data_IF_577236897150
#
_entry.id   IF_577236897150
#
_cell.length_a   1.000
_cell.length_b   1.000
_cell.length_c   1.000
_cell.angle_alpha   90.00
_cell.angle_beta   90.00
_cell.angle_gamma   90.00
#
_symmetry.space_group_name_H-M   'P 1'
#
loop_
_entity.id
_entity.type
_entity.pdbx_description
1 polymer ?
#
# COMPACT_ATOMS: atom_id res chain seq x y z
N UNK A 1 -47.96 75.49 52.03
CA UNK A 1 -47.83 73.81 51.69
C UNK A 1 -47.31 73.85 50.31
N UNK A 2 -46.16 73.10 50.10
CA UNK A 2 -45.84 72.82 49.04
C UNK A 2 -46.29 71.23 48.90
N UNK A 3 -47.03 70.94 47.91
CA UNK A 3 -47.55 69.86 47.27
C UNK A 3 -46.30 69.13 46.52
N UNK A 4 -45.55 67.69 47.18
CA UNK A 4 -44.77 67.09 46.66
C UNK A 4 -45.80 66.55 45.63
N UNK A 5 -45.45 66.14 44.02
CA UNK A 5 -45.94 64.96 43.50
C UNK A 5 -45.23 64.35 43.26
N UNK A 6 -45.20 62.80 43.75
CA UNK A 6 -44.18 61.99 43.88
C UNK A 6 -44.68 61.60 42.24
N UNK A 7 -43.78 61.78 40.88
CA UNK A 7 -44.81 60.76 39.88
C UNK A 7 -43.93 59.27 39.86
N UNK A 8 -45.05 58.20 40.37
CA UNK A 8 -44.80 56.76 40.17
C UNK A 8 -44.27 56.49 38.51
N UNK A 9 -43.16 56.58 37.71
CA UNK A 9 -42.99 55.71 36.39
C UNK A 9 -43.29 54.68 36.60
N UNK A 10 -44.12 54.33 36.22
CA UNK A 10 -44.65 52.80 35.94
C UNK A 10 -43.83 51.97 34.94
N UNK A 11 -42.64 51.40 35.44
CA UNK A 11 -41.88 50.89 34.33
C UNK A 11 -42.29 49.18 33.81
N UNK A 12 -43.51 49.85 32.79
CA UNK A 12 -44.21 49.01 31.98
C UNK A 12 -42.54 48.13 31.24
N UNK A 13 -41.79 47.21 32.16
CA UNK A 13 -40.77 46.47 31.16
C UNK A 13 -41.24 45.47 30.36
N UNK A 14 -41.82 45.31 28.93
CA UNK A 14 -42.21 44.22 27.92
C UNK A 14 -41.27 43.51 28.14
N UNK A 15 -41.89 42.29 28.54
CA UNK A 15 -41.15 40.90 28.61
C UNK A 15 -40.76 40.72 26.81
N UNK A 16 -39.55 40.62 26.24
CA UNK A 16 -38.70 39.83 25.04
C UNK A 16 -39.05 38.39 25.19
N UNK A 17 -39.23 38.26 23.73
CA UNK A 17 -38.73 36.56 23.48
C UNK A 17 -37.83 36.15 22.68
N UNK A 18 -36.92 35.51 23.11
CA UNK A 18 -35.21 35.31 22.37
C UNK A 18 -35.31 33.88 22.11
N UNK A 19 -35.41 33.34 20.87
CA UNK A 19 -35.03 32.29 20.37
C UNK A 19 -33.32 32.12 20.90
N UNK A 20 -33.00 31.28 21.64
CA UNK A 20 -31.81 30.49 21.99
C UNK A 20 -31.66 29.52 21.97
N UNK A 21 -30.89 29.35 20.79
CA UNK A 21 -30.55 27.87 19.55
C UNK A 21 -28.97 27.41 20.67
N UNK A 22 -28.81 26.25 21.35
CA UNK A 22 -27.29 25.17 21.33
C UNK A 22 -27.20 24.04 21.00
N UNK A 23 -26.23 24.00 20.00
CA UNK A 23 -25.70 22.85 19.67
C UNK A 23 -26.97 22.81 18.52
N UNK A 24 -27.66 23.61 18.24
CA UNK A 24 -28.78 23.53 16.98
C UNK A 24 -30.47 22.86 17.92
N UNK A 25 -30.13 23.07 19.41
CA UNK A 25 -31.32 22.90 19.73
C UNK A 25 -32.01 24.10 20.43
N UNK A 26 -33.15 24.30 19.66
CA UNK A 26 -33.88 25.76 19.96
C UNK A 26 -34.61 25.79 21.05
N UNK A 27 -34.39 27.34 21.98
CA UNK A 27 -35.74 27.14 23.53
C UNK A 27 -35.99 28.44 23.24
N UNK A 28 -37.18 28.85 23.49
CA UNK A 28 -37.63 30.35 24.12
C UNK A 28 -37.16 30.87 25.28
N UNK A 29 -36.54 31.79 25.16
CA UNK A 29 -35.71 32.72 26.75
C UNK A 29 -36.71 33.88 26.62
N UNK A 30 -37.36 34.33 27.92
CA UNK A 30 -38.40 35.23 28.09
C UNK A 30 -37.31 36.32 29.03
N UNK A 31 -36.83 37.47 28.58
CA UNK A 31 -36.30 37.96 29.19
C UNK A 31 -36.37 40.06 29.37
N UNK A 32 -36.41 40.42 29.75
CA UNK A 32 -36.91 42.20 30.34
C UNK A 32 -36.13 43.13 29.35
N UNK A 33 -35.29 42.37 28.93
CA UNK A 33 -34.05 42.96 27.98
C UNK A 33 -32.50 42.59 28.26
N UNK A 34 -31.63 43.58 28.08
CA UNK A 34 -30.24 43.44 28.46
C UNK A 34 -29.21 42.88 26.94
N UNK A 35 -28.28 42.01 27.03
CA UNK A 35 -27.41 41.80 26.36
C UNK A 35 -27.30 40.22 26.17
N UNK A 36 -26.80 39.43 25.17
CA UNK A 36 -26.69 38.22 24.66
C UNK A 36 -25.96 37.83 26.11
N UNK A 37 -24.87 37.37 26.58
CA UNK A 37 -24.50 37.18 27.73
C UNK A 37 -25.32 37.20 28.63
N UNK A 38 -26.49 38.46 29.43
CA UNK A 38 -27.68 38.47 30.58
C UNK A 38 -28.75 37.48 30.53
N UNK A 39 -28.66 37.08 28.75
CA UNK A 39 -30.12 35.99 27.80
C UNK A 39 -29.20 34.15 28.56
N UNK A 40 -27.99 34.37 28.00
CA UNK A 40 -27.23 32.91 28.07
C UNK A 40 -27.21 32.70 29.95
N UNK A 41 -26.68 33.96 30.65
CA UNK A 41 -26.52 33.49 32.25
C UNK A 41 -28.11 33.15 32.13
N UNK A 42 -29.09 34.05 32.00
CA UNK A 42 -30.46 33.09 32.65
C UNK A 42 -31.18 31.93 31.99
N UNK A 43 -30.40 31.66 30.83
CA UNK A 43 -30.30 30.05 30.71
C UNK A 43 -29.84 29.15 30.86
N UNK A 44 -29.24 29.55 32.03
CA UNK A 44 -27.96 28.85 32.58
C UNK A 44 -26.91 28.26 31.44
N UNK A 45 -26.77 28.59 30.74
CA UNK A 45 -25.87 28.33 29.56
C UNK A 45 -24.66 29.35 29.79
N UNK A 46 -23.36 28.52 30.01
CA UNK A 46 -22.24 28.76 30.26
C UNK A 46 -21.36 28.53 28.86
N UNK A 47 -20.59 29.72 28.70
CA UNK A 47 -20.32 29.71 26.95
C UNK A 47 -18.41 30.32 27.63
N UNK A 48 -17.48 29.50 26.81
CA UNK A 48 -16.18 29.90 27.36
C UNK A 48 -14.98 30.41 25.50
N UNK A 49 -14.46 30.93 25.60
CA UNK A 49 -13.62 31.40 24.58
C UNK A 49 -13.60 30.95 23.00
N UNK A 50 -13.68 29.25 23.51
CA UNK A 50 -13.85 28.50 22.66
C UNK A 50 -14.89 28.63 21.80
N UNK A 51 -15.98 28.95 22.42
CA UNK A 51 -17.25 28.59 22.00
C UNK A 51 -17.51 29.67 21.15
N UNK A 52 -18.65 29.38 19.73
CA UNK A 52 -18.91 30.23 18.80
C UNK A 52 -20.44 30.73 19.60
N UNK A 53 -19.94 32.54 19.73
CA UNK A 53 -21.59 32.82 20.19
C UNK A 53 -21.95 33.99 19.45
N UNK A 54 -23.38 33.30 18.20
CA UNK A 54 -23.80 34.84 17.68
C UNK A 54 -25.58 35.27 17.78
N UNK A 55 -25.58 36.53 17.94
CA UNK A 55 -24.81 37.72 17.71
C UNK A 55 -23.45 37.80 18.80
N UNK A 56 -22.43 38.73 18.98
CA UNK A 56 -21.69 39.13 20.09
C UNK A 56 -22.37 39.12 21.50
N UNK A 57 -21.24 38.93 22.27
CA UNK A 57 -22.05 38.36 24.14
C UNK A 57 -22.28 39.77 24.43
N UNK A 58 -22.15 41.03 23.86
CA UNK A 58 -22.30 42.41 24.37
C UNK A 58 -23.66 43.15 23.62
N UNK A 59 -23.90 42.06 22.59
CA UNK A 59 -25.34 42.74 21.56
C UNK A 59 -26.20 42.93 22.55
N UNK A 60 -27.18 44.18 22.48
CA UNK A 60 -28.44 44.24 23.27
C UNK A 60 -29.32 43.66 22.28
N UNK A 61 -30.35 42.42 23.08
CA UNK A 61 -31.41 41.82 22.68
C UNK A 61 -32.70 42.50 22.50
N UNK A 62 -33.44 42.34 21.28
CA UNK A 62 -34.66 43.02 21.19
C UNK A 62 -36.01 41.25 21.20
N UNK A 63 -36.97 42.01 20.84
CA UNK A 63 -38.05 40.63 20.61
C UNK A 63 -38.02 40.17 19.28
N UNK A 64 -37.86 38.59 19.87
CA UNK A 64 -37.45 37.71 18.05
C UNK A 64 -36.28 37.86 18.27
N UNK A 65 -35.47 38.44 18.97
CA UNK A 65 -33.72 38.23 18.78
C UNK A 65 -33.43 36.59 18.24
N UNK A 66 -32.27 36.28 17.46
CA UNK A 66 -31.92 34.74 17.78
C UNK A 66 -31.07 34.42 18.24
N UNK A 67 -30.58 33.74 18.93
CA UNK A 67 -28.98 33.81 19.32
C UNK A 67 -28.18 31.96 18.91
N UNK A 68 -27.66 31.90 18.43
CA UNK A 68 -27.13 30.77 18.96
C UNK A 68 -25.45 30.65 19.39
N UNK A 69 -25.53 29.49 19.57
CA UNK A 69 -24.22 28.73 20.51
C UNK A 69 -23.83 27.84 19.85
N UNK A 70 -22.94 27.69 19.54
CA UNK A 70 -22.17 26.32 19.07
C UNK A 70 -21.28 26.03 20.08
N UNK A 71 -21.17 24.97 20.65
CA UNK A 71 -20.03 24.51 22.17
C UNK A 71 -18.69 24.14 21.66
N UNK A 72 -18.09 24.51 21.91
CA UNK A 72 -16.71 23.86 21.59
C UNK A 72 -16.30 22.16 22.11
N UNK A 73 -16.03 21.33 21.03
CA UNK A 73 -15.77 20.11 21.54
C UNK A 73 -14.77 19.64 20.71
N UNK A 74 -14.24 18.75 21.77
CA UNK A 74 -12.97 18.02 21.59
C UNK A 74 -13.04 16.99 20.88
N UNK A 75 -12.13 16.45 19.42
CA UNK A 75 -12.59 15.18 18.78
C UNK A 75 -11.59 14.48 18.27
N UNK A 76 -11.28 13.43 18.70
CA UNK A 76 -10.18 12.83 18.42
C UNK A 76 -10.32 12.35 17.11
N UNK A 77 -9.12 12.46 16.05
CA UNK A 77 -9.03 12.56 14.98
C UNK A 77 -7.02 11.55 14.62
N UNK A 78 -7.46 10.72 13.79
CA UNK A 78 -6.46 10.15 13.15
C UNK A 78 -6.72 10.42 11.82
N UNK A 79 -5.14 11.22 11.55
CA UNK A 79 -5.12 11.85 10.11
C UNK A 79 -3.75 11.00 9.16
N UNK A 80 -4.13 10.26 8.60
CA UNK A 80 -2.98 9.35 7.77
C UNK A 80 -1.91 8.72 8.92
N UNK A 81 -3.00 7.88 9.96
CA UNK A 81 -2.19 6.94 10.37
C UNK A 81 -1.93 7.70 11.76
N UNK A 82 -2.07 9.51 12.27
CA UNK A 82 -1.48 9.65 13.03
C UNK A 82 -2.73 10.58 14.21
N UNK A 83 -2.63 10.38 15.23
CA UNK A 83 -3.66 10.52 15.99
C UNK A 83 -3.43 11.74 16.55
N UNK A 84 -4.40 13.23 16.28
CA UNK A 84 -4.50 14.24 16.76
C UNK A 84 -5.82 14.58 17.61
N UNK A 85 -5.77 15.15 18.16
CA UNK A 85 -7.05 15.72 19.64
C UNK A 85 -7.46 17.24 18.89
N UNK A 86 -8.44 17.40 17.96
CA UNK A 86 -8.48 18.46 17.13
C UNK A 86 -10.11 19.38 17.98
N UNK A 87 -9.72 20.81 18.36
CA UNK A 87 -11.20 21.23 19.16
C UNK A 87 -12.18 22.16 17.81
N UNK A 88 -13.12 21.68 18.50
CA UNK A 88 -14.29 22.31 17.21
C UNK A 88 -15.81 22.95 17.77
N UNK A 89 -16.45 23.75 17.12
CA UNK A 89 -17.67 24.43 17.30
C UNK A 89 -18.74 23.74 16.02
N UNK A 90 -17.92 22.89 15.17
CA UNK A 90 -18.88 22.27 14.04
C UNK A 90 -19.46 20.73 14.37
N UNK A 91 -20.60 20.98 14.50
CA UNK A 91 -21.73 19.77 14.53
C UNK A 91 -21.74 18.35 13.89
N UNK A 92 -21.40 18.04 12.68
CA UNK A 92 -20.91 17.12 12.05
C UNK A 92 -19.60 16.85 11.56
N UNK A 93 -19.30 15.33 11.31
CA UNK A 93 -18.06 15.08 10.37
C UNK A 93 -17.89 16.38 9.13
N UNK A 94 -18.70 16.67 8.28
CA UNK A 94 -18.72 17.24 7.31
C UNK A 94 -18.21 18.55 7.75
N UNK A 95 -18.65 19.49 8.76
CA UNK A 95 -18.06 20.41 9.56
C UNK A 95 -16.64 20.59 10.07
N UNK A 96 -16.09 19.14 10.32
CA UNK A 96 -15.00 19.23 11.18
C UNK A 96 -13.95 19.26 9.53
N UNK A 97 -14.36 18.22 8.98
CA UNK A 97 -13.91 17.75 7.76
C UNK A 97 -13.17 18.86 6.40
N UNK A 98 -14.20 19.72 6.52
CA UNK A 98 -14.19 21.47 6.05
C UNK A 98 -13.34 22.43 6.88
N UNK A 99 -13.34 22.46 8.29
CA UNK A 99 -12.71 23.05 8.75
C UNK A 99 -10.96 22.67 8.96
N UNK A 100 -10.60 21.31 9.10
CA UNK A 100 -9.06 20.61 8.91
C UNK A 100 -9.09 20.60 7.38
N UNK A 101 -9.66 21.29 6.18
CA UNK A 101 -9.37 21.59 4.53
C UNK A 101 -8.61 20.69 4.13
N UNK A 102 -8.94 19.28 4.38
CA UNK A 102 -8.90 18.19 3.86
C UNK A 102 -9.28 18.04 2.22
N UNK A 103 -8.67 16.98 1.55
CA UNK A 103 -9.16 17.03 0.37
C UNK A 103 -10.71 16.65 0.14
N UNK A 104 -11.45 16.87 -0.78
CA UNK A 104 -12.59 15.91 -0.60
C UNK A 104 -12.79 14.99 -1.05
N UNK A 105 -11.71 13.96 -1.60
CA UNK A 105 -11.18 12.67 -1.98
C UNK A 105 -10.68 11.61 -0.86
N UNK A 106 -10.37 12.48 -0.25
CA UNK A 106 -10.52 11.54 1.07
C UNK A 106 -11.05 10.45 1.71
N UNK A 107 -10.76 9.73 1.83
CA UNK A 107 -11.86 8.44 2.75
C UNK A 107 -11.28 9.09 4.35
N UNK A 108 -12.88 8.73 5.02
CA UNK A 108 -13.69 9.31 6.18
C UNK A 108 -14.15 7.79 6.85
N UNK A 109 -13.70 7.31 7.68
CA UNK A 109 -14.64 6.43 8.64
C UNK A 109 -15.91 6.51 9.15
N UNK A 110 -16.67 7.73 8.96
CA UNK A 110 -17.72 7.53 9.55
C UNK A 110 -18.84 8.53 7.61
N UNK A 111 -20.09 8.32 8.01
CA UNK A 111 -20.64 9.50 7.44
C UNK A 111 -20.55 11.14 7.40
N UNK A 112 -20.63 11.90 6.51
CA UNK A 112 -20.41 13.20 6.74
C UNK A 112 -21.15 13.78 7.21
N UNK A 113 -22.72 13.21 7.08
CA UNK A 113 -23.92 13.55 8.28
C UNK A 113 -23.48 13.22 9.21
N UNK A 114 -22.67 12.54 10.19
CA UNK A 114 -23.01 12.10 11.43
C UNK A 114 -22.31 13.06 12.34
N UNK A 115 -23.57 13.23 13.44
CA UNK A 115 -23.13 14.31 14.42
C UNK A 115 -21.95 13.86 15.41
N UNK A 116 -20.97 14.76 15.56
CA UNK A 116 -19.64 14.49 16.26
C UNK A 116 -19.79 14.51 17.96
N UNK A 117 -20.83 14.59 18.06
CA UNK A 117 -21.55 13.74 19.83
C UNK A 117 -21.77 12.66 19.81
N UNK A 118 -21.94 11.58 18.30
CA UNK A 118 -22.19 10.39 18.73
C UNK A 118 -21.19 9.57 18.27
N UNK A 119 -20.10 9.78 17.95
CA UNK A 119 -18.73 9.40 17.70
C UNK A 119 -18.66 8.53 18.92
N UNK A 120 -17.99 7.32 18.59
CA UNK A 120 -17.50 6.29 19.70
C UNK A 120 -16.07 6.29 19.67
N UNK A 121 -15.55 6.26 18.59
CA UNK A 121 -14.05 5.83 17.83
C UNK A 121 -13.59 7.11 17.48
N UNK A 122 -12.32 7.34 17.27
CA UNK A 122 -11.73 8.27 16.66
C UNK A 122 -11.91 8.17 15.53
N UNK A 123 -12.21 9.56 14.53
CA UNK A 123 -12.06 9.70 13.60
C UNK A 123 -10.98 9.10 12.33
N UNK A 124 -11.15 8.31 11.41
CA UNK A 124 -9.99 8.40 10.82
C UNK A 124 -10.49 9.26 9.40
N UNK A 125 -9.28 9.99 9.22
CA UNK A 125 -9.29 9.95 7.73
C UNK A 125 -7.82 10.51 6.84
N UNK A 126 -7.95 9.88 5.73
CA UNK A 126 -6.73 9.15 4.85
C UNK A 126 -7.25 9.63 3.41
N UNK A 127 -5.86 10.62 3.30
CA UNK A 127 -5.77 11.52 2.58
C UNK A 127 -5.43 10.93 0.80
N UNK A 128 -5.66 11.07 -0.01
CA UNK A 128 -5.53 10.41 -1.38
C UNK A 128 -3.93 10.60 -1.57
N UNK A 129 -3.09 9.47 -1.85
CA UNK A 129 -2.08 9.62 -2.39
C UNK A 129 -1.87 9.12 -3.63
N UNK A 130 -0.40 9.31 -3.98
CA UNK A 130 0.15 8.86 -5.13
C UNK A 130 1.12 7.43 -5.31
N UNK A 131 0.88 6.29 -4.71
CA UNK A 131 1.60 5.47 -4.70
C UNK A 131 2.80 5.19 -6.05
N UNK A 132 4.40 4.63 -6.55
CA UNK A 132 4.81 4.01 -7.67
C UNK A 132 5.25 3.15 -7.29
N UNK A 133 3.97 1.99 -8.03
CA UNK A 133 4.36 0.85 -7.75
C UNK A 133 4.82 0.11 -8.82
N UNK A 134 6.12 -0.87 -8.62
CA UNK A 134 7.61 -1.40 -9.44
C UNK A 134 6.56 -2.50 -9.67
N UNK A 135 6.66 -3.06 -10.72
CA UNK A 135 5.91 -5.02 -10.74
C UNK A 135 6.18 -5.07 -12.07
N UNK A 136 7.09 -6.46 -12.08
CA UNK A 136 7.41 -7.48 -13.68
C UNK A 136 7.97 -6.20 -14.66
N UNK A 137 8.94 -5.41 -13.87
CA UNK A 137 9.53 -4.52 -14.37
C UNK A 137 9.23 -3.17 -15.17
N UNK A 138 7.72 -3.08 -14.70
CA UNK A 138 7.08 -1.93 -15.29
C UNK A 138 6.70 -1.56 -14.42
N UNK A 139 6.36 0.32 -13.98
CA UNK A 139 6.13 1.31 -13.07
C UNK A 139 4.45 1.85 -13.45
N UNK A 140 4.04 1.77 -12.52
CA UNK A 140 2.42 1.99 -12.54
C UNK A 140 2.72 3.17 -10.88
N UNK A 141 1.74 4.71 -11.78
CA UNK A 141 1.29 5.34 -10.89
C UNK A 141 -0.01 5.07 -10.18
N UNK A 142 -0.23 4.67 -9.04
CA UNK A 142 -1.48 4.42 -8.54
C UNK A 142 -2.12 4.96 -7.12
N UNK A 143 -3.12 6.35 -7.72
CA UNK A 143 -3.76 7.40 -6.83
C UNK A 143 -4.70 6.26 -5.59
N UNK A 144 -4.58 6.16 -4.39
CA UNK A 144 -5.22 5.28 -3.36
C UNK A 144 -5.43 6.34 -1.93
N UNK A 145 -6.32 5.99 -1.07
CA UNK A 145 -6.55 6.33 0.28
C UNK A 145 -6.09 5.74 1.33
N UNK A 146 -5.57 4.49 0.62
CA UNK A 146 -5.04 3.19 2.16
C UNK A 146 -4.03 3.91 2.91
N UNK A 147 -4.25 3.23 4.03
CA UNK A 147 -3.13 3.64 4.67
C UNK A 147 -2.01 2.86 4.86
N UNK A 148 -1.90 1.88 4.96
CA UNK A 148 -1.06 0.96 4.48
C UNK A 148 -0.63 -0.23 3.05
N UNK A 149 0.44 -0.38 3.27
CA UNK A 149 1.09 -1.58 2.12
C UNK A 149 -0.18 -2.94 1.66
N UNK A 150 -0.63 -3.44 3.03
CA UNK A 150 -1.50 -4.37 2.85
C UNK A 150 -2.47 -3.60 1.88
N UNK A 151 -3.07 -2.91 2.48
CA UNK A 151 -4.60 -2.27 1.88
C UNK A 151 -4.70 -1.91 0.71
N UNK A 152 -3.11 -1.14 0.65
CA UNK A 152 -2.82 -0.65 -1.34
C UNK A 152 -2.99 -2.45 -1.89
N UNK A 153 -2.24 -3.04 -1.74
CA UNK A 153 -1.83 -4.61 -2.39
C UNK A 153 -3.41 -4.79 -2.35
N UNK A 154 -4.24 -4.99 -1.39
CA UNK A 154 -6.17 -5.69 -1.02
C UNK A 154 -6.78 -4.83 -2.11
N UNK A 155 -6.42 -3.55 -2.09
CA UNK A 155 -7.46 -2.32 -2.78
C UNK A 155 -7.02 -2.33 -4.76
N UNK A 156 -5.49 -3.13 -5.00
CA UNK A 156 -4.92 -2.77 -6.25
C UNK A 156 -5.53 -4.82 -7.16
N UNK A 157 -6.37 -5.40 -5.91
CA UNK A 157 -5.67 -7.18 -6.25
C UNK A 157 -4.71 -8.10 -6.36
N UNK A 158 -3.93 -7.64 -6.22
CA UNK A 158 -2.77 -7.94 -6.00
C UNK A 158 -2.63 -9.08 -4.59
N UNK A 159 -2.14 -10.06 -4.81
CA UNK A 159 -2.09 -11.69 -4.23
C UNK A 159 -0.17 -12.03 -4.43
N UNK A 160 0.33 -12.05 -3.00
CA UNK A 160 1.69 -12.44 -2.59
C UNK A 160 1.06 -13.97 -2.58
N UNK A 161 2.74 -14.30 -3.06
CA UNK A 161 3.40 -15.87 -3.12
C UNK A 161 4.06 -16.14 -2.02
N UNK A 162 4.19 -17.08 -1.39
CA UNK A 162 5.09 -16.98 -0.13
C UNK A 162 6.70 -16.83 -0.57
N UNK A 163 6.89 -16.16 -2.06
CA UNK A 163 8.40 -16.37 -2.24
C UNK A 163 8.33 -14.88 -2.93
N UNK A 164 7.35 -14.27 -3.38
CA UNK A 164 7.55 -12.81 -3.51
C UNK A 164 7.97 -12.04 -2.72
N UNK A 165 8.64 -10.54 -2.95
CA UNK A 165 9.29 -9.65 -1.99
C UNK A 165 8.96 -8.61 -2.57
N UNK A 166 8.68 -7.67 -1.14
CA UNK A 166 8.13 -5.95 -1.20
C UNK A 166 9.22 -5.58 -0.60
N UNK A 167 9.91 -4.07 -1.05
CA UNK A 167 10.48 -3.25 -0.86
C UNK A 167 10.19 -2.67 0.43
N UNK A 168 8.88 -2.77 1.32
CA UNK A 168 8.48 -2.36 2.44
C UNK A 168 7.95 -3.68 2.63
N UNK A 169 7.74 -3.59 4.48
CA UNK A 169 6.36 -4.37 5.26
C UNK A 169 5.08 -4.42 4.87
N UNK A 170 4.23 -5.31 4.51
CA UNK A 170 2.83 -4.95 4.60
C UNK A 170 2.14 -3.98 5.27
N UNK A 171 2.55 -4.14 6.69
CA UNK A 171 1.74 -3.35 7.57
C UNK A 171 2.83 -1.51 7.60
N UNK A 172 3.56 -1.61 6.82
CA UNK A 172 4.05 0.04 6.36
C UNK A 172 3.45 1.43 5.87
N UNK A 173 3.11 2.13 6.87
CA UNK A 173 2.32 3.56 6.26
C UNK A 173 2.66 4.11 4.87
N UNK A 174 1.82 4.46 4.01
CA UNK A 174 2.00 4.59 2.59
C UNK A 174 1.88 6.27 2.98
N UNK A 175 3.23 6.89 2.27
CA UNK A 175 3.22 8.24 2.32
C UNK A 175 3.23 8.84 0.73
N UNK A 176 2.55 9.87 0.56
CA UNK A 176 2.83 10.39 -0.90
C UNK A 176 3.78 10.45 -1.72
N UNK A 177 4.07 10.10 -3.03
CA UNK A 177 5.00 9.85 -3.81
C UNK A 177 6.28 8.82 -3.32
N UNK A 178 5.31 7.49 -2.52
CA UNK A 178 5.94 6.59 -2.24
C UNK A 178 6.43 5.44 -3.27
N UNK A 179 7.07 4.83 -3.29
CA UNK A 179 7.98 4.05 -4.48
C UNK A 179 7.47 2.43 -3.53
N UNK A 180 6.87 1.55 -3.92
CA UNK A 180 6.55 0.47 -3.89
C UNK A 180 7.22 -0.40 -5.34
N UNK A 181 8.29 -1.34 -4.68
CA UNK A 181 8.29 -2.87 -4.99
C UNK A 181 8.18 -3.70 -4.76
N UNK A 182 7.33 -4.34 -5.75
CA UNK A 182 7.16 -6.01 -5.60
C UNK A 182 7.87 -6.77 -6.74
N UNK A 183 8.83 -7.79 -6.23
CA UNK A 183 9.59 -8.80 -6.70
C UNK A 183 8.68 -10.05 -7.51
N UNK A 184 8.25 -10.46 -7.99
CA UNK A 184 7.74 -11.42 -8.69
C UNK A 184 8.25 -12.99 -8.67
N UNK A 185 8.65 -14.11 -7.74
CA UNK A 185 9.51 -14.93 -8.49
C UNK A 185 8.37 -16.34 -8.52
N UNK A 186 8.25 -16.45 -9.83
CA UNK A 186 7.72 -17.43 -10.56
C UNK A 186 8.42 -18.61 -11.10
N UNK A 187 8.01 -19.94 -11.15
CA UNK A 187 8.66 -21.01 -11.76
C UNK A 187 8.47 -20.73 -13.62
N UNK A 188 9.52 -20.96 -13.96
CA UNK A 188 9.35 -20.59 -15.51
C UNK A 188 9.03 -22.32 -16.42
N UNK A 189 8.94 -21.90 -17.50
CA UNK A 189 8.66 -23.58 -18.07
C UNK A 189 10.08 -24.55 -17.92
N UNK A 190 9.69 -25.62 -17.95
CA UNK A 190 11.18 -26.79 -17.98
C UNK A 190 11.76 -26.62 -19.63
N UNK A 191 12.98 -26.41 -19.55
CA UNK A 191 13.83 -25.86 -20.77
C UNK A 191 14.52 -27.64 -20.74
N UNK A 192 14.43 -28.07 -21.90
CA UNK A 192 15.17 -28.96 -22.71
C UNK A 192 16.13 -29.02 -23.18
N UNK A 193 17.09 -29.27 -22.83
CA UNK A 193 18.92 -28.81 -23.62
C UNK A 193 19.29 -30.77 -23.96
N UNK A 194 19.31 -30.91 -25.28
CA UNK A 194 19.90 -31.98 -25.90
C UNK A 194 21.48 -31.63 -26.33
N UNK A 195 21.95 -32.42 -25.48
CA UNK A 195 23.75 -32.60 -25.72
C UNK A 195 24.38 -33.94 -26.54
N UNK A 196 25.45 -33.72 -27.40
CA UNK A 196 26.12 -34.50 -27.97
C UNK A 196 26.93 -35.37 -26.87
N UNK A 197 26.80 -36.67 -26.74
CA UNK A 197 27.58 -36.90 -25.81
C UNK A 197 28.77 -38.51 -26.66
N UNK A 198 30.21 -37.61 -25.95
CA UNK A 198 31.25 -38.35 -26.42
C UNK A 198 31.45 -40.00 -26.75
N UNK A 199 31.53 -40.32 -27.93
CA UNK A 199 31.81 -41.69 -27.64
C UNK A 199 33.30 -41.90 -27.60
N UNK A 200 34.05 -42.98 -26.73
CA UNK A 200 34.73 -43.43 -26.52
C UNK A 200 35.68 -44.50 -27.63
N UNK A 201 36.97 -44.29 -28.04
CA UNK A 201 37.64 -44.94 -28.88
C UNK A 201 38.21 -46.04 -28.08
N UNK A 202 38.03 -47.63 -28.17
CA UNK A 202 38.55 -48.90 -27.90
C UNK A 202 39.67 -49.04 -29.12
N UNK A 203 41.07 -49.37 -28.49
CA UNK A 203 41.86 -50.26 -28.84
C UNK A 203 42.00 -51.26 -28.57
N UNK A 204 42.69 -51.95 -30.49
CA UNK A 204 42.08 -53.46 -30.26
C UNK A 204 43.66 -54.10 -30.85
N UNK A 205 44.70 -54.82 -30.67
CA UNK A 205 45.76 -55.24 -30.86
C UNK A 205 45.19 -56.05 -32.44
N UNK A 206 46.16 -55.56 -33.45
CA UNK A 206 45.65 -56.16 -34.35
C UNK A 206 47.29 -57.04 -35.18
N UNK A 207 47.36 -58.51 -35.20
CA UNK A 207 48.28 -58.41 -35.73
C UNK A 207 48.98 -58.85 -37.50
N UNK A 208 47.71 -57.90 -38.21
CA UNK A 208 48.35 -57.75 -39.64
C UNK A 208 48.95 -56.50 -39.68
N UNK A 209 48.82 -55.69 -38.94
CA UNK A 209 49.70 -54.28 -38.85
C UNK A 209 50.46 -54.08 -38.31
N UNK A 210 51.80 -53.23 -39.09
CA UNK A 210 53.16 -53.19 -38.24
C UNK A 210 52.96 -51.97 -36.79
N UNK A 211 53.57 -52.62 -36.13
CA UNK A 211 53.82 -51.44 -34.82
C UNK A 211 54.06 -50.32 -35.46
N UNK A 212 53.12 -49.68 -34.85
CA UNK A 212 53.17 -47.64 -34.86
C UNK A 212 51.78 -47.91 -35.94
N UNK A 213 51.48 -48.97 -36.92
CA UNK A 213 50.37 -48.47 -37.49
C UNK A 213 48.89 -48.10 -37.08
N UNK A 214 47.79 -47.70 -37.50
CA UNK A 214 46.91 -47.70 -36.59
C UNK A 214 45.73 -47.21 -37.48
N UNK A 215 44.65 -48.12 -37.75
CA UNK A 215 43.30 -48.10 -38.47
C UNK A 215 42.28 -47.82 -37.91
N UNK A 216 41.50 -46.99 -38.08
CA UNK A 216 39.40 -47.28 -37.83
C UNK A 216 38.97 -48.30 -38.70
N UNK A 217 38.35 -49.41 -37.78
CA UNK A 217 37.78 -50.43 -38.36
C UNK A 217 36.12 -50.15 -37.89
N UNK A 218 36.24 -49.71 -36.87
CA UNK A 218 34.66 -48.66 -36.81
C UNK A 218 34.88 -47.50 -36.43
N UNK A 219 33.97 -46.84 -37.10
CA UNK A 219 33.60 -44.99 -36.79
C UNK A 219 32.71 -44.65 -35.52
N UNK A 220 33.43 -44.05 -34.34
CA UNK A 220 32.25 -43.94 -33.89
C UNK A 220 31.07 -43.33 -34.12
N UNK A 221 29.88 -43.27 -33.07
CA UNK A 221 29.26 -41.97 -33.46
C UNK A 221 28.75 -41.85 -31.98
N UNK A 222 28.80 -40.04 -31.82
CA UNK A 222 28.15 -39.70 -30.68
C UNK A 222 26.76 -39.86 -30.56
N UNK A 223 26.90 -40.01 -28.78
CA UNK A 223 25.16 -40.45 -27.74
C UNK A 223 24.39 -39.16 -28.09
N UNK A 224 23.34 -38.71 -27.46
CA UNK A 224 22.41 -38.21 -26.93
C UNK A 224 22.12 -37.93 -25.49
N UNK A 225 22.21 -36.92 -24.64
CA UNK A 225 21.73 -36.59 -23.59
C UNK A 225 20.50 -35.64 -23.73
N UNK A 226 19.42 -36.01 -22.96
CA UNK A 226 18.68 -34.66 -22.70
C UNK A 226 18.63 -34.58 -21.46
N UNK A 227 19.12 -33.02 -20.96
CA UNK A 227 18.73 -32.92 -19.46
C UNK A 227 17.99 -31.40 -19.68
N UNK A 228 17.06 -31.46 -18.76
CA UNK A 228 15.52 -30.82 -18.16
C UNK A 228 16.07 -30.42 -17.55
N UNK A 229 15.88 -28.93 -17.68
CA UNK A 229 16.22 -28.00 -16.36
C UNK A 229 14.69 -26.92 -15.68
N UNK A 230 14.57 -26.91 -14.55
CA UNK A 230 13.70 -26.26 -13.82
C UNK A 230 14.00 -24.55 -13.99
N UNK A 231 13.45 -23.66 -14.73
CA UNK A 231 13.77 -22.32 -14.47
C UNK A 231 13.23 -21.43 -13.58
N UNK A 232 13.76 -20.59 -13.01
CA UNK A 232 13.48 -19.44 -12.25
C UNK A 232 13.52 -18.41 -12.70
N UNK A 233 11.73 -17.89 -12.52
CA UNK A 233 11.77 -16.15 -13.08
C UNK A 233 11.76 -15.42 -12.04
N UNK A 234 12.21 -14.03 -12.32
CA UNK A 234 12.56 -13.00 -10.97
C UNK A 234 11.64 -11.55 -12.08
N UNK A 235 10.83 -11.39 -11.81
CA UNK A 235 9.89 -10.23 -12.66
C UNK A 235 9.68 -10.48 -14.36
N UNK A 236 9.31 -12.04 -14.46
CA UNK A 236 9.73 -12.64 -15.60
C UNK A 236 10.78 -12.92 -16.51
N UNK A 237 11.67 -12.50 -15.88
CA UNK A 237 13.18 -12.67 -16.09
C UNK A 237 13.97 -13.90 -15.60
N UNK A 238 14.75 -15.04 -17.23
CA UNK A 238 15.12 -16.05 -15.95
C UNK A 238 16.13 -15.29 -14.96
N UNK A 239 16.57 -16.18 -14.13
CA UNK A 239 17.42 -15.87 -13.26
C UNK A 239 18.51 -16.98 -12.87
N UNK A 240 17.85 -18.94 -12.87
CA UNK A 240 19.06 -19.21 -12.66
C UNK A 240 17.89 -20.57 -13.39
N UNK A 241 18.83 -21.78 -13.74
CA UNK A 241 18.00 -22.94 -13.58
C UNK A 241 18.92 -23.82 -12.74
N UNK A 242 17.94 -25.04 -12.64
CA UNK A 242 18.39 -26.27 -11.76
C UNK A 242 18.05 -27.29 -13.35
N UNK A 243 19.03 -28.17 -12.88
CA UNK A 243 18.83 -29.57 -12.93
C UNK A 243 18.28 -30.06 -12.47
N UNK A 244 17.00 -30.86 -13.12
CA UNK A 244 15.47 -31.85 -12.89
C UNK A 244 15.85 -33.27 -13.04
N UNK A 245 16.18 -33.31 -14.23
CA UNK A 245 16.46 -34.24 -14.52
C UNK A 245 17.96 -35.08 -15.57
N UNK A 246 18.47 -36.11 -16.35
CA UNK A 246 19.01 -36.34 -17.27
C UNK A 246 18.85 -37.42 -17.61
N UNK A 247 18.93 -37.84 -18.89
CA UNK A 247 18.55 -39.11 -19.93
C UNK A 247 19.53 -38.97 -21.05
N UNK A 248 19.72 -40.50 -21.29
CA UNK A 248 20.67 -40.38 -22.40
C UNK A 248 19.75 -41.17 -23.37
N UNK A 249 19.54 -40.11 -24.38
CA UNK A 249 17.93 -40.50 -25.43
C UNK A 249 18.89 -41.16 -26.45
N UNK A 250 20.34 -41.21 -26.60
CA UNK A 250 20.72 -41.99 -27.72
C UNK A 250 22.17 -42.48 -27.25
N UNK A 251 22.78 -43.37 -26.92
CA UNK A 251 23.84 -44.29 -26.18
C UNK A 251 25.04 -44.15 -27.62
N UNK A 252 26.14 -43.82 -27.32
CA UNK A 252 27.37 -43.66 -28.34
C UNK A 252 27.52 -44.92 -28.25
N UNK A 253 28.43 -45.05 -29.82
CA UNK A 253 28.91 -45.86 -30.13
C UNK A 253 30.62 -46.10 -30.24
N UNK A 254 31.18 -46.94 -29.60
CA UNK A 254 32.41 -46.90 -29.50
C UNK A 254 33.06 -46.77 -30.60
N UNK A 255 33.64 -46.00 -31.28
CA UNK A 255 35.35 -46.20 -32.05
C UNK A 255 36.05 -47.79 -31.71
N UNK A 256 36.66 -48.28 -32.93
CA UNK A 256 37.22 -49.26 -32.55
C UNK A 256 39.04 -49.01 -33.49
N UNK A 257 40.07 -48.86 -32.88
CA UNK A 257 40.59 -48.50 -33.93
C UNK A 257 41.69 -49.64 -33.72
N UNK A 258 42.25 -50.36 -34.75
CA UNK A 258 43.42 -51.20 -34.57
C UNK A 258 44.91 -50.81 -34.44
N UNK A 259 45.40 -51.34 -33.69
CA UNK A 259 46.61 -50.66 -33.10
C UNK A 259 47.46 -52.03 -33.94
N UNK A 260 48.57 -51.84 -35.15
CA UNK A 260 49.48 -52.72 -35.21
C UNK A 260 50.84 -53.69 -33.92
N UNK A 261 50.92 -54.75 -34.12
CA UNK A 261 51.52 -55.86 -33.21
C UNK A 261 52.85 -56.43 -33.86
N UNK A 262 53.10 -56.44 -35.44
CA UNK A 262 53.17 -56.78 -36.19
C UNK A 262 54.93 -56.03 -36.20
N UNK A 263 56.18 -57.16 -35.69
CA UNK A 263 56.89 -56.05 -35.75
C UNK A 263 57.98 -56.04 -36.91
N UNK A 264 58.20 -55.22 -37.71
CA UNK A 264 59.12 -55.06 -38.69
C UNK A 264 60.67 -56.10 -38.59
N UNK A 265 60.45 -56.89 -39.41
CA UNK A 265 61.55 -57.57 -39.76
C UNK A 265 62.77 -56.68 -39.91
N UNK A 266 63.86 -56.68 -39.29
CA UNK A 266 65.20 -56.02 -39.19
C UNK A 266 65.48 -56.53 -40.86
N UNK A 267 65.72 -55.38 -41.80
CA UNK A 267 66.60 -55.46 -43.27
C UNK A 267 68.05 -56.07 -42.75
N UNK A 268 68.86 -56.76 -43.20
CA UNK A 268 69.86 -57.71 -42.95
C UNK A 268 70.68 -56.47 -43.63
N UNK A 269 71.59 -55.79 -43.03
CA UNK A 269 72.98 -54.77 -42.83
C UNK A 269 73.65 -55.68 -43.97
N UNK A 270 73.57 -54.83 -45.48
CA UNK A 270 74.87 -55.47 -45.95
C UNK A 270 75.72 -55.84 -45.87
N UNK A 271 76.29 -57.04 -46.00
CA UNK A 271 77.93 -57.42 -45.76
C UNK A 271 79.43 -57.12 -46.29
N UNK A 272 79.95 -56.84 -45.72
CA UNK A 272 81.11 -55.89 -45.58
C UNK A 272 81.68 -56.40 -47.11
#
# INVERSE_FOLDING_TARGET
>A
MVALILGLVAFVGTNKSVVLSVDGQASDVKTFGGTVADVLQKADVQVTEADLVSPDLATEVSDGTRIEVSMAKSVDVTLDGQGHTVSTTGQTVADLVSELRVSSNSSVSASLDTALSGLQDPLSISTPKTITMVMDGKSYNRPTTAETVDELLDEAGIELTGTDRLSAPGSAALVDGMALKITRVTAGDKVTVTEALPFETAEVPDSNLYEGEKKVTVEGTPGEKAAVFAVKLVDGREVSRTLVSETVSVQPVAAKLSVGTKKKEAKPAPAP
#
